data_IF_364920793333
#
_entry.id   IF_364920793333
#
_cell.length_a   1.000
_cell.length_b   1.000
_cell.length_c   1.000
_cell.angle_alpha   90.00
_cell.angle_beta   90.00
_cell.angle_gamma   90.00
#
_symmetry.space_group_name_H-M   'P 1'
#
loop_
_entity.id
_entity.type
_entity.pdbx_description
1 polymer ?
#
# COMPACT_ATOMS: atom_id res chain seq x y z
N UNK A 1 -48.38 9.94 -41.74
CA UNK A 1 -47.81 10.03 -39.74
C UNK A 1 -46.23 9.05 -39.69
N UNK A 2 -45.12 10.03 -40.12
CA UNK A 2 -43.98 9.81 -40.23
C UNK A 2 -43.47 10.03 -38.86
N UNK A 3 -42.97 8.52 -38.49
CA UNK A 3 -42.39 8.61 -36.97
C UNK A 3 -41.07 8.71 -37.14
N UNK A 4 -40.48 9.87 -36.58
CA UNK A 4 -39.22 10.35 -36.57
C UNK A 4 -38.61 9.27 -35.41
N UNK A 5 -37.95 8.01 -36.18
CA UNK A 5 -37.27 7.49 -35.24
C UNK A 5 -35.91 8.77 -34.79
N UNK A 6 -36.00 9.24 -33.27
CA UNK A 6 -34.75 9.83 -32.44
C UNK A 6 -34.15 8.66 -32.47
N UNK A 7 -33.06 8.16 -33.78
CA UNK A 7 -31.49 8.00 -32.75
C UNK A 7 -31.07 8.42 -31.91
N UNK A 8 -31.45 8.91 -30.56
CA UNK A 8 -30.54 9.14 -29.79
C UNK A 8 -29.25 8.39 -29.50
N UNK A 9 -28.31 8.32 -30.06
CA UNK A 9 -26.92 8.14 -29.87
C UNK A 9 -26.00 9.02 -28.28
N UNK A 10 -26.18 8.31 -27.44
CA UNK A 10 -25.42 8.41 -26.85
C UNK A 10 -23.73 9.24 -26.80
N UNK A 11 -23.55 10.63 -26.17
CA UNK A 11 -22.60 11.25 -26.57
C UNK A 11 -21.62 10.02 -26.21
N UNK A 12 -20.63 10.42 -27.06
CA UNK A 12 -19.34 9.86 -26.99
C UNK A 12 -17.72 10.51 -27.31
N UNK A 13 -17.27 9.69 -26.59
CA UNK A 13 -15.68 10.84 -26.64
C UNK A 13 -14.69 10.05 -27.27
N UNK A 14 -13.59 10.09 -27.84
CA UNK A 14 -13.01 9.84 -29.10
C UNK A 14 -11.75 9.97 -28.74
N UNK A 15 -10.64 8.11 -28.93
CA UNK A 15 -9.71 8.46 -29.50
C UNK A 15 -8.79 7.69 -30.19
N UNK A 16 -7.78 9.05 -30.41
CA UNK A 16 -7.26 8.62 -32.32
C UNK A 16 -5.94 9.14 -32.35
N UNK A 17 -5.06 9.27 -33.46
CA UNK A 17 -4.16 9.60 -33.41
C UNK A 17 -2.59 8.40 -34.55
N UNK A 18 -1.94 8.23 -33.90
CA UNK A 18 -0.75 7.73 -35.08
C UNK A 18 0.47 7.42 -33.77
N UNK A 19 0.48 5.07 -34.68
CA UNK A 19 2.01 5.38 -33.69
C UNK A 19 3.25 4.84 -34.53
N UNK A 20 4.10 5.12 -34.88
CA UNK A 20 4.69 5.39 -35.87
C UNK A 20 6.05 4.05 -35.43
N UNK A 21 6.09 3.36 -36.88
CA UNK A 21 7.11 2.32 -36.66
C UNK A 21 6.43 0.67 -36.08
N UNK A 22 4.97 0.86 -35.85
CA UNK A 22 4.57 -0.09 -35.23
C UNK A 22 3.62 -1.25 -36.12
N UNK A 23 4.08 -0.94 -37.20
CA UNK A 23 3.36 -2.26 -38.29
C UNK A 23 3.20 -3.57 -37.79
N UNK A 24 1.68 -4.22 -37.98
CA UNK A 24 1.22 -5.02 -37.67
C UNK A 24 0.77 -5.44 -35.83
N UNK A 25 1.42 -4.44 -35.47
CA UNK A 25 1.16 -4.36 -33.77
C UNK A 25 -0.45 -4.54 -33.61
N UNK A 26 -0.61 -4.54 -32.54
CA UNK A 26 -2.41 -4.57 -31.42
C UNK A 26 -2.05 -3.53 -30.84
N UNK A 27 -2.59 -2.38 -31.29
CA UNK A 27 -2.94 -1.30 -29.81
C UNK A 27 -4.69 -1.56 -29.31
N UNK A 28 -4.76 -1.30 -27.97
CA UNK A 28 -5.21 -1.86 -27.39
C UNK A 28 -6.24 -0.27 -26.20
N UNK A 29 -7.66 -0.29 -26.70
CA UNK A 29 -8.01 0.72 -25.33
C UNK A 29 -8.44 -0.13 -24.22
N UNK A 30 -7.89 0.60 -23.58
CA UNK A 30 -8.42 -0.49 -21.74
C UNK A 30 -8.78 0.77 -20.75
N UNK A 31 -9.98 0.87 -19.91
CA UNK A 31 -10.27 1.35 -18.84
C UNK A 31 -9.67 1.27 -18.04
N UNK A 32 -9.09 1.81 -17.04
CA UNK A 32 -8.56 1.62 -15.14
C UNK A 32 -9.71 2.11 -14.65
N UNK A 33 -10.51 0.88 -14.57
CA UNK A 33 -11.31 0.73 -12.96
C UNK A 33 -10.73 0.25 -11.56
N UNK A 34 -11.75 0.17 -10.73
CA UNK A 34 -11.40 0.69 -9.75
C UNK A 34 -10.85 -1.46 -9.08
N UNK A 35 -11.73 -1.76 -9.98
CA UNK A 35 -11.43 -3.31 -10.04
C UNK A 35 -10.55 -3.89 -10.76
N UNK A 36 -9.97 -3.16 -11.63
CA UNK A 36 -8.87 -3.26 -12.39
C UNK A 36 -9.03 -3.27 -14.09
N UNK A 37 -8.30 -3.68 -14.60
CA UNK A 37 -7.78 -3.29 -16.31
C UNK A 37 -8.87 -4.11 -16.46
N UNK A 38 -10.05 -3.05 -17.84
CA UNK A 38 -11.04 -3.75 -19.02
C UNK A 38 -10.60 -3.23 -19.67
N UNK A 39 -10.41 -4.45 -21.03
CA UNK A 39 -10.42 -3.91 -22.60
C UNK A 39 -11.84 -3.69 -22.91
N UNK A 40 -11.48 -2.20 -23.72
CA UNK A 40 -12.67 -1.77 -24.12
C UNK A 40 -12.94 -1.89 -25.74
N UNK A 41 -11.97 -1.69 -26.27
CA UNK A 41 -11.66 -2.08 -27.56
C UNK A 41 -10.05 -2.70 -28.26
N UNK A 42 -9.69 -2.83 -29.68
CA UNK A 42 -8.58 -2.86 -30.29
C UNK A 42 -8.21 -2.93 -31.64
N UNK A 43 -7.14 -2.43 -32.37
CA UNK A 43 -6.81 -2.22 -33.70
C UNK A 43 -5.83 -2.71 -34.00
N UNK A 44 -5.35 -3.34 -34.98
CA UNK A 44 -4.03 -3.57 -35.32
C UNK A 44 -3.63 -2.56 -36.25
N UNK A 45 -2.43 -2.44 -35.96
CA UNK A 45 -1.57 -1.03 -36.63
C UNK A 45 -1.24 -1.46 -38.36
N UNK A 46 -1.25 -0.51 -38.78
CA UNK A 46 -0.76 -0.99 -40.38
C UNK A 46 0.20 0.51 -41.04
N UNK A 47 0.86 0.09 -41.71
CA UNK A 47 1.93 0.80 -41.87
C UNK A 47 1.91 2.45 -41.65
N UNK A 48 0.54 2.78 -41.78
CA UNK A 48 0.61 4.62 -41.21
C UNK A 48 0.37 4.57 -39.98
N UNK A 49 0.52 3.83 -39.23
CA UNK A 49 0.67 3.43 -37.30
C UNK A 49 -0.76 4.64 -36.88
N UNK A 50 -1.87 4.86 -38.07
CA UNK A 50 -3.49 5.47 -38.07
C UNK A 50 -4.02 4.55 -36.98
N UNK A 51 -4.28 4.97 -36.02
CA UNK A 51 -5.75 4.61 -35.18
C UNK A 51 -6.90 5.23 -35.00
N UNK A 52 -8.31 4.83 -34.39
CA UNK A 52 -9.54 5.84 -34.31
C UNK A 52 -10.42 4.59 -33.35
N UNK A 53 -10.76 4.91 -31.74
CA UNK A 53 -11.15 4.41 -30.87
C UNK A 53 -12.32 5.35 -30.58
N UNK A 54 -14.07 5.14 -30.29
CA UNK A 54 -14.54 5.62 -29.97
C UNK A 54 -15.68 4.80 -28.55
N UNK A 55 -15.76 5.93 -27.88
CA UNK A 55 -16.67 4.81 -26.84
C UNK A 55 -17.66 5.78 -26.22
N UNK A 56 -18.93 5.28 -25.19
CA UNK A 56 -19.64 6.08 -24.51
C UNK A 56 -18.48 7.25 -23.45
N UNK A 57 -19.42 8.30 -23.38
CA UNK A 57 -18.48 9.48 -22.60
C UNK A 57 -18.89 8.74 -21.49
N UNK A 58 -18.08 9.35 -20.47
CA UNK A 58 -18.56 8.40 -19.04
C UNK A 58 -19.22 9.87 -18.59
N UNK A 59 -19.52 9.77 -17.44
CA UNK A 59 -20.45 10.44 -16.24
C UNK A 59 -19.94 11.28 -15.22
N UNK A 60 -18.59 11.21 -15.22
CA UNK A 60 -17.34 11.75 -14.12
C UNK A 60 -15.97 11.39 -14.58
N UNK A 61 -14.91 12.02 -14.48
CA UNK A 61 -13.89 11.89 -15.19
C UNK A 61 -13.31 10.44 -14.83
N UNK A 62 -12.64 9.62 -15.92
CA UNK A 62 -12.21 8.20 -15.86
C UNK A 62 -11.03 8.15 -16.32
N UNK A 63 -10.26 6.85 -16.09
CA UNK A 63 -8.88 6.67 -16.69
C UNK A 63 -9.39 5.60 -17.69
N UNK A 64 -8.38 5.76 -18.61
CA UNK A 64 -8.02 4.85 -19.85
C UNK A 64 -6.56 4.43 -19.63
N UNK A 65 -6.26 3.52 -20.90
CA UNK A 65 -5.18 3.66 -21.32
C UNK A 65 -4.95 3.23 -22.19
N UNK A 66 -3.69 3.84 -23.66
CA UNK A 66 -3.24 2.68 -24.60
C UNK A 66 -1.74 2.15 -24.37
N UNK A 67 -2.52 0.47 -25.04
CA UNK A 67 -1.20 -0.36 -24.28
C UNK A 67 -0.83 -1.27 -25.86
N UNK A 68 0.47 -1.58 -26.55
CA UNK A 68 1.14 -1.93 -26.91
C UNK A 68 2.22 -2.50 -26.54
N UNK A 69 2.06 -4.07 -26.53
CA UNK A 69 2.62 -5.12 -26.38
C UNK A 69 2.47 -4.81 -24.16
N UNK A 70 3.75 -4.51 -23.91
CA UNK A 70 4.15 -4.03 -22.40
C UNK A 70 3.55 -2.47 -22.15
N UNK A 71 4.01 -1.63 -22.74
CA UNK A 71 4.23 -0.58 -23.26
C UNK A 71 2.38 0.25 -22.99
N UNK A 72 2.67 1.42 -21.92
CA UNK A 72 1.27 2.05 -21.64
C UNK A 72 1.00 3.23 -21.87
N UNK A 73 0.36 4.12 -22.13
CA UNK A 73 0.05 5.26 -21.85
C UNK A 73 -1.02 5.78 -21.33
N UNK A 74 -1.07 6.25 -20.75
CA UNK A 74 -2.45 6.76 -19.02
C UNK A 74 -3.25 7.96 -19.76
N UNK A 75 -4.45 7.66 -19.87
CA UNK A 75 -4.74 9.37 -20.22
C UNK A 75 -6.56 9.22 -19.23
N UNK A 76 -6.85 10.15 -19.39
CA UNK A 76 -8.22 10.65 -18.79
C UNK A 76 -9.35 11.41 -19.64
N UNK A 77 -10.81 10.95 -19.65
CA UNK A 77 -11.64 11.66 -20.39
C UNK A 77 -12.62 12.15 -19.21
N UNK A 78 -12.81 13.29 -19.14
CA UNK A 78 -13.96 14.05 -18.56
C UNK A 78 -15.41 13.88 -18.86
N UNK A 79 -15.68 14.32 -20.46
CA UNK A 79 -16.79 14.48 -21.17
C UNK A 79 -16.66 13.84 -22.72
N UNK A 80 -17.23 14.25 -23.62
CA UNK A 80 -16.78 14.32 -24.66
C UNK A 80 -15.80 14.77 -25.71
N UNK A 81 -14.91 14.48 -25.38
CA UNK A 81 -13.24 15.24 -25.63
C UNK A 81 -13.44 14.62 -27.14
N UNK A 82 -12.18 14.79 -27.53
CA UNK A 82 -11.01 14.13 -28.68
C UNK A 82 -9.80 13.96 -27.87
N UNK A 83 -9.20 12.92 -27.62
CA UNK A 83 -7.91 12.58 -27.36
C UNK A 83 -7.18 12.19 -28.46
N UNK A 84 -5.94 13.33 -28.89
CA UNK A 84 -5.22 12.66 -29.93
C UNK A 84 -3.74 12.53 -29.04
N UNK A 85 -3.36 11.17 -29.84
CA UNK A 85 -1.83 10.63 -28.99
C UNK A 85 -1.41 10.31 -30.37
N UNK A 86 -0.06 10.58 -30.26
CA UNK A 86 0.85 10.10 -31.07
C UNK A 86 1.78 9.60 -30.36
N UNK A 87 2.95 8.76 -31.04
CA UNK A 87 3.86 7.96 -29.69
C UNK A 87 4.79 7.14 -31.12
N UNK A 88 5.72 7.32 -30.71
CA UNK A 88 6.69 6.51 -31.42
C UNK A 88 6.72 5.25 -30.89
N UNK A 89 6.63 3.55 -31.52
CA UNK A 89 6.83 2.45 -31.35
C UNK A 89 7.48 2.14 -30.25
N UNK A 90 9.04 2.31 -30.30
CA UNK A 90 10.25 2.18 -29.62
C UNK A 90 9.79 2.92 -28.41
N UNK A 91 9.67 4.19 -28.36
CA UNK A 91 9.59 5.18 -26.80
C UNK A 91 8.23 5.23 -26.57
N UNK A 92 7.15 4.44 -26.78
CA UNK A 92 5.60 4.26 -26.72
C UNK A 92 5.44 5.21 -25.25
N UNK A 93 5.57 4.86 -24.38
CA UNK A 93 5.51 5.49 -22.85
C UNK A 93 6.16 6.31 -22.69
N UNK A 94 7.10 7.15 -23.55
CA UNK A 94 7.87 8.00 -22.69
C UNK A 94 8.17 9.47 -23.62
N UNK A 95 8.13 9.27 -25.11
CA UNK A 95 7.90 10.09 -26.17
C UNK A 95 6.99 10.51 -27.05
N UNK A 96 5.26 10.36 -26.48
CA UNK A 96 4.25 10.29 -27.12
C UNK A 96 4.12 11.89 -26.51
N UNK A 97 3.34 12.07 -27.67
CA UNK A 97 2.17 13.81 -27.23
C UNK A 97 0.86 13.55 -26.86
N UNK A 98 0.21 14.14 -26.16
CA UNK A 98 -1.57 14.27 -26.05
C UNK A 98 -1.90 15.56 -26.19
N UNK A 99 -3.35 15.56 -26.78
CA UNK A 99 -3.62 16.63 -27.52
C UNK A 99 -5.36 16.11 -27.04
N UNK A 100 -5.92 17.50 -27.00
CA UNK A 100 -7.41 17.57 -26.60
C UNK A 100 -8.28 17.23 -25.36
N UNK A 101 -7.55 17.20 -24.12
CA UNK A 101 -7.37 16.92 -23.34
C UNK A 101 -6.64 17.22 -22.21
N UNK A 102 -7.02 18.67 -21.37
CA UNK A 102 -5.90 19.37 -20.78
C UNK A 102 -5.55 18.01 -19.40
N UNK A 103 -6.29 17.22 -18.96
CA UNK A 103 -6.17 16.41 -17.71
C UNK A 103 -5.22 15.12 -18.37
N UNK A 104 -5.20 15.31 -19.29
CA UNK A 104 -4.28 13.85 -20.34
C UNK A 104 -2.81 14.74 -20.28
N UNK A 105 -2.73 15.87 -20.44
CA UNK A 105 -1.52 16.42 -20.83
C UNK A 105 -0.79 16.58 -19.05
N UNK A 106 -1.52 16.80 -18.36
CA UNK A 106 -1.01 17.11 -16.73
C UNK A 106 -0.80 15.08 -16.55
N UNK A 107 -1.36 14.36 -16.81
CA UNK A 107 -1.52 12.90 -16.27
C UNK A 107 0.68 12.40 -17.05
N UNK A 108 0.38 12.94 -18.24
CA UNK A 108 1.33 12.27 -18.95
C UNK A 108 2.57 13.23 -18.17
N UNK A 109 2.79 14.49 -18.04
CA UNK A 109 3.85 15.15 -17.11
C UNK A 109 3.98 14.07 -15.77
N UNK A 110 2.98 14.00 -14.73
CA UNK A 110 2.98 13.12 -13.95
C UNK A 110 3.59 12.07 -14.01
N UNK A 111 3.31 11.00 -15.29
CA UNK A 111 4.13 10.36 -15.04
C UNK A 111 5.41 10.12 -15.79
N UNK A 112 5.98 11.21 -16.45
CA UNK A 112 7.24 11.00 -16.70
C UNK A 112 8.04 11.35 -15.42
N UNK A 113 7.48 12.75 -14.59
CA UNK A 113 8.05 12.93 -13.37
C UNK A 113 8.28 11.66 -12.29
N UNK A 114 7.98 10.79 -12.40
CA UNK A 114 7.20 9.54 -11.31
C UNK A 114 8.45 8.74 -12.73
N UNK A 115 8.19 8.34 -13.49
CA UNK A 115 9.53 7.79 -14.08
C UNK A 115 11.08 8.16 -14.05
N UNK A 116 10.89 9.68 -13.92
CA UNK A 116 12.61 10.12 -13.09
C UNK A 116 12.72 10.01 -11.63
N UNK A 117 11.63 10.19 -11.33
CA UNK A 117 12.18 9.44 -9.67
C UNK A 117 12.56 8.32 -9.14
N UNK A 118 11.74 7.37 -10.20
CA UNK A 118 11.72 5.65 -10.23
C UNK A 118 13.68 5.17 -10.93
N UNK A 119 13.60 6.07 -12.12
CA UNK A 119 14.85 5.99 -12.01
C UNK A 119 16.47 6.99 -11.42
N UNK A 120 16.29 7.94 -10.92
CA UNK A 120 17.06 8.33 -9.36
C UNK A 120 17.34 7.19 -8.32
N UNK A 121 15.83 6.89 -8.26
CA UNK A 121 16.05 6.13 -6.99
C UNK A 121 17.09 4.54 -7.27
N UNK A 122 16.84 4.39 -8.34
CA UNK A 122 17.67 2.96 -9.16
C UNK A 122 18.75 3.61 -9.12
N UNK A 123 18.95 4.41 -9.41
CA UNK A 123 20.73 4.97 -9.64
C UNK A 123 21.54 4.73 -8.16
N UNK A 124 20.55 5.63 -6.85
CA UNK A 124 20.91 5.88 -5.87
C UNK A 124 21.27 3.99 -5.38
N UNK A 125 20.31 3.03 -5.73
CA UNK A 125 20.67 1.54 -5.28
C UNK A 125 21.68 1.15 -5.86
N UNK A 126 21.98 1.24 -7.05
CA UNK A 126 22.91 0.68 -7.73
C UNK A 126 24.31 1.58 -7.19
N UNK A 127 24.19 2.87 -6.35
CA UNK A 127 25.37 3.32 -6.09
C UNK A 127 25.54 2.59 -4.57
N UNK A 128 24.58 1.78 -4.06
CA UNK A 128 24.72 1.21 -2.41
C UNK A 128 25.39 -0.14 -2.72
N UNK A 129 24.90 -0.73 -3.89
CA UNK A 129 25.44 -2.00 -4.47
C UNK A 129 26.70 -2.09 -4.73
N UNK A 130 27.42 -0.69 -5.33
CA UNK A 130 28.60 -0.54 -5.79
C UNK A 130 29.32 0.06 -4.99
N UNK A 131 28.86 -0.16 -3.43
CA UNK A 131 29.53 0.67 -1.93
C UNK A 131 30.28 1.67 -2.74
N UNK A 132 29.61 2.71 -3.16
CA UNK A 132 30.46 4.04 -3.34
C UNK A 132 29.03 5.05 -2.18
N UNK A 133 28.30 5.02 -1.80
CA UNK A 133 27.37 5.08 -0.77
C UNK A 133 27.04 4.69 0.66
N UNK A 134 26.92 4.66 1.71
CA UNK A 134 26.75 4.49 3.05
C UNK A 134 25.24 4.56 3.37
N UNK A 135 24.92 3.60 3.75
CA UNK A 135 23.48 3.33 4.02
C UNK A 135 22.65 4.73 4.57
N UNK A 136 23.29 5.27 5.34
CA UNK A 136 22.85 6.57 5.83
C UNK A 136 23.13 7.46 4.99
N UNK A 137 23.74 7.77 3.76
CA UNK A 137 23.63 8.60 2.45
C UNK A 137 22.80 8.12 1.92
N UNK A 138 22.33 6.83 1.39
CA UNK A 138 21.08 6.72 1.00
C UNK A 138 19.82 6.77 1.50
N UNK A 139 19.31 6.61 2.56
CA UNK A 139 18.34 7.20 3.61
C UNK A 139 18.11 8.59 3.33
N UNK A 140 19.41 9.34 3.60
CA UNK A 140 18.95 11.36 3.12
C UNK A 140 18.60 11.11 2.26
N UNK A 141 19.22 10.99 1.22
CA UNK A 141 19.07 11.13 -0.24
C UNK A 141 17.57 10.57 -0.94
N UNK A 142 17.09 9.57 -0.31
CA UNK A 142 16.08 9.23 -1.22
C UNK A 142 14.94 9.95 0.01
N UNK A 143 15.21 10.04 0.92
CA UNK A 143 14.13 10.59 1.61
C UNK A 143 13.93 12.68 0.71
N UNK A 144 15.17 13.03 0.94
CA UNK A 144 15.07 14.51 -0.10
C UNK A 144 14.03 14.27 -1.45
N UNK A 145 14.87 13.01 -2.14
CA UNK A 145 14.26 12.98 -3.69
C UNK A 145 12.59 12.75 -3.56
N UNK A 146 12.45 12.14 -2.47
CA UNK A 146 10.40 11.44 -2.17
C UNK A 146 9.96 13.13 -1.79
N UNK A 147 10.70 13.67 -0.62
CA UNK A 147 9.89 15.32 -0.43
C UNK A 147 9.76 16.15 -1.27
N UNK A 148 11.15 16.65 -2.24
CA UNK A 148 11.33 17.52 -3.51
C UNK A 148 9.56 16.76 -4.35
N UNK A 149 10.13 15.31 -4.62
CA UNK A 149 8.86 14.86 -5.30
C UNK A 149 7.15 15.06 -5.00
N UNK A 150 7.22 14.77 -3.76
CA UNK A 150 5.61 15.68 -3.13
C UNK A 150 5.42 16.73 -3.09
N UNK A 151 6.47 17.49 -2.89
CA UNK A 151 6.29 18.96 -2.96
C UNK A 151 5.13 19.74 -3.95
N UNK A 152 6.49 19.23 -4.88
CA UNK A 152 6.02 19.57 -6.23
C UNK A 152 4.82 19.34 -6.92
N UNK A 153 4.49 17.62 -6.94
CA UNK A 153 3.05 17.19 -7.26
C UNK A 153 1.62 17.96 -5.80
N UNK A 154 1.91 18.08 -4.46
CA UNK A 154 1.20 18.52 -4.28
C UNK A 154 0.65 19.84 -4.53
N UNK A 155 1.68 21.01 -4.73
CA UNK A 155 1.26 22.10 -5.05
C UNK A 155 1.07 22.40 -6.54
N UNK A 156 1.62 21.75 -7.52
CA UNK A 156 1.38 21.73 -8.82
C UNK A 156 -0.10 21.12 -9.37
N UNK A 157 -0.42 20.31 -9.01
CA UNK A 157 -1.21 19.45 -9.35
C UNK A 157 -2.26 18.86 -8.18
N UNK A 158 -2.24 18.61 -7.16
CA UNK A 158 -3.27 18.54 -6.07
C UNK A 158 -3.94 19.61 -5.63
N UNK A 159 -3.25 20.26 -5.02
CA UNK A 159 -4.38 21.71 -4.48
C UNK A 159 -4.32 22.71 -5.52
N UNK A 160 -3.95 22.58 -6.20
CA UNK A 160 -3.85 23.61 -7.65
C UNK A 160 -5.60 24.01 -8.37
N UNK A 161 -5.53 22.39 -8.35
CA UNK A 161 -7.15 21.75 -9.25
C UNK A 161 -7.61 20.42 -8.47
N UNK A 162 -7.90 20.42 -7.00
CA UNK A 162 -8.49 19.14 -6.60
C UNK A 162 -9.32 18.65 -6.99
N UNK A 163 -10.43 19.37 -7.87
CA UNK A 163 -11.61 18.61 -8.53
C UNK A 163 -11.35 17.77 -10.24
N UNK A 164 -10.22 17.87 -10.52
CA UNK A 164 -9.61 17.47 -11.97
C UNK A 164 -9.30 15.77 -11.72
N UNK A 165 -9.02 15.15 -12.70
CA UNK A 165 -8.80 13.42 -12.78
C UNK A 165 -7.23 13.19 -13.06
N UNK A 166 -6.52 14.95 -13.37
CA UNK A 166 -4.75 14.80 -13.14
C UNK A 166 -4.68 14.70 -10.86
N UNK A 167 -5.16 15.32 -10.75
CA UNK A 167 -5.18 15.64 -8.96
C UNK A 167 -5.97 14.04 -8.49
N UNK A 168 -6.65 13.17 -8.64
CA UNK A 168 -7.15 12.05 -8.63
C UNK A 168 -5.82 11.22 -8.77
N UNK A 169 -4.94 11.20 -10.26
CA UNK A 169 -3.90 10.47 -10.47
C UNK A 169 -2.84 10.69 -9.79
N UNK A 170 -2.77 11.84 -9.26
CA UNK A 170 -1.47 12.22 -8.42
C UNK A 170 -1.24 11.38 -7.46
N UNK A 171 -2.26 11.16 -6.60
CA UNK A 171 -2.60 10.89 -5.42
C UNK A 171 -2.35 9.61 -5.56
N UNK A 172 -2.60 8.49 -6.70
CA UNK A 172 -2.28 7.10 -6.44
C UNK A 172 -0.67 6.60 -7.48
N UNK A 173 0.33 7.70 -7.71
CA UNK A 173 1.32 7.59 -7.65
C UNK A 173 2.13 6.46 -7.04
N UNK A 174 3.03 5.68 -7.99
CA UNK A 174 3.78 4.34 -6.86
C UNK A 174 5.29 4.22 -7.46
N UNK A 175 5.88 4.22 -6.05
CA UNK A 175 7.52 3.56 -6.13
C UNK A 175 7.83 2.37 -6.42
N UNK A 176 8.41 1.59 -7.01
CA UNK A 176 8.72 0.09 -6.56
C UNK A 176 7.11 -0.31 -5.86
N UNK A 177 5.90 -0.35 -6.74
CA UNK A 177 4.42 -0.56 -5.70
C UNK A 177 4.07 -0.11 -4.99
N UNK A 178 4.63 0.95 -3.87
CA UNK A 178 4.48 1.40 -2.99
C UNK A 178 3.53 2.71 -3.35
N UNK A 179 2.43 3.29 -2.65
CA UNK A 179 2.30 4.24 -2.49
C UNK A 179 3.25 5.92 -2.57
N UNK A 180 3.70 6.39 -3.15
CA UNK A 180 4.23 7.81 -2.97
C UNK A 180 3.69 8.18 -1.79
N UNK A 181 2.61 8.91 -1.96
CA UNK A 181 1.83 9.01 -1.02
C UNK A 181 0.98 8.48 0.23
N UNK A 182 1.05 8.37 1.33
CA UNK A 182 0.38 7.09 2.10
C UNK A 182 -0.74 7.52 2.69
N UNK A 183 -2.04 7.32 1.70
CA UNK A 183 -3.26 7.49 2.63
C UNK A 183 -3.84 7.19 4.25
N UNK A 184 -3.25 5.91 4.83
CA UNK A 184 -3.29 5.43 5.72
C UNK A 184 -3.03 5.93 7.39
N UNK A 185 -1.07 6.34 7.06
CA UNK A 185 -0.52 6.47 8.14
C UNK A 185 0.00 7.63 8.06
N UNK A 186 -0.18 8.67 7.01
CA UNK A 186 0.67 9.87 7.35
C UNK A 186 -0.46 10.74 7.03
N UNK A 187 -0.32 11.21 8.37
CA UNK A 187 -1.31 12.54 8.22
C UNK A 187 -1.23 13.77 7.20
N UNK A 188 0.07 14.35 6.62
CA UNK A 188 0.52 15.42 5.64
C UNK A 188 -0.19 14.80 4.67
N UNK A 189 -0.44 13.71 4.17
CA UNK A 189 -0.34 12.61 2.74
C UNK A 189 -1.88 12.43 2.43
N UNK A 190 -2.72 12.35 4.00
CA UNK A 190 -4.29 12.42 3.80
C UNK A 190 -4.95 13.73 4.00
N UNK A 191 -3.64 14.55 3.83
CA UNK A 191 -4.28 15.92 3.59
C UNK A 191 -4.83 16.27 2.15
N UNK A 192 -3.94 15.38 1.57
CA UNK A 192 -3.73 16.12 -0.21
C UNK A 192 -5.05 14.84 -0.39
N UNK A 193 -5.28 13.84 0.49
CA UNK A 193 -6.35 12.84 -0.07
C UNK A 193 -7.44 13.46 0.18
N UNK A 194 -7.63 14.18 1.12
CA UNK A 194 -9.18 14.75 1.99
C UNK A 194 -9.13 15.99 0.89
N UNK A 195 -8.48 16.67 0.37
CA UNK A 195 -8.62 18.00 -0.84
C UNK A 195 -9.48 17.23 -1.64
N UNK A 196 -8.61 16.11 -2.56
CA UNK A 196 -8.94 15.72 -3.94
C UNK A 196 -10.71 15.26 -2.99
N UNK A 197 -10.89 14.51 -2.51
CA UNK A 197 -12.02 13.41 -1.98
C UNK A 197 -13.39 14.36 -1.68
N UNK A 198 -13.36 15.63 -0.79
CA UNK A 198 -13.62 16.64 -0.62
C UNK A 198 -14.33 17.57 -1.83
N UNK A 199 -13.15 17.60 -2.84
CA UNK A 199 -13.56 18.29 -4.28
C UNK A 199 -14.16 17.60 -5.19
N UNK A 200 -14.08 16.43 -5.59
CA UNK A 200 -14.77 15.31 -6.11
C UNK A 200 -16.14 14.94 -5.54
N UNK A 201 -16.28 15.47 -4.48
CA UNK A 201 -17.62 14.87 -3.57
C UNK A 201 -18.19 15.77 -3.85
N UNK A 202 -18.06 16.93 -4.01
CA UNK A 202 -18.78 18.00 -4.43
C UNK A 202 -19.30 18.33 -6.12
N UNK A 203 -18.34 17.79 -6.62
CA UNK A 203 -18.83 17.50 -8.44
C UNK A 203 -18.62 16.91 -8.75
N UNK A 204 -19.09 14.76 -8.25
CA UNK A 204 -19.52 14.22 -8.87
C UNK A 204 -19.83 13.17 -7.69
N UNK A 205 -20.99 13.64 -6.66
CA UNK A 205 -21.23 12.86 -5.53
C UNK A 205 -21.36 11.22 -5.46
N UNK A 206 -22.04 11.27 -6.51
CA UNK A 206 -22.37 9.70 -6.74
C UNK A 206 -21.27 8.48 -7.73
N UNK A 207 -20.57 9.50 -8.29
CA UNK A 207 -19.28 8.49 -8.66
C UNK A 207 -18.89 7.36 -7.50
N UNK A 208 -18.28 6.53 -8.38
CA UNK A 208 -17.61 5.23 -7.44
C UNK A 208 -16.36 5.48 -6.81
N UNK A 209 -15.61 6.33 -7.86
CA UNK A 209 -14.14 6.97 -7.22
C UNK A 209 -14.21 8.44 -5.92
N UNK A 210 -15.39 9.25 -6.08
CA UNK A 210 -15.16 10.00 -5.36
C UNK A 210 -15.67 9.10 -4.17
N UNK A 211 -17.02 8.32 -3.85
CA UNK A 211 -17.17 7.57 -3.00
C UNK A 211 -15.78 6.89 -2.12
N UNK A 212 -14.90 5.59 -2.76
CA UNK A 212 -14.21 5.03 -2.38
C UNK A 212 -13.03 6.04 -2.29
N UNK A 213 -12.88 7.26 -2.43
CA UNK A 213 -12.06 8.10 -2.17
C UNK A 213 -11.96 8.63 -0.88
N UNK A 214 -13.52 8.88 -0.84
CA UNK A 214 -14.11 9.12 0.72
C UNK A 214 -13.69 8.54 1.67
N UNK A 215 -13.76 6.71 1.30
CA UNK A 215 -13.72 6.50 2.41
C UNK A 215 -12.13 5.92 2.61
N UNK A 216 -11.39 6.03 1.47
CA UNK A 216 -9.53 5.94 1.79
C UNK A 216 -9.85 6.88 2.89
N UNK A 217 -9.99 8.38 3.00
CA UNK A 217 -9.78 9.05 3.55
C UNK A 217 -10.08 9.03 5.16
N UNK A 218 -11.46 8.73 5.19
CA UNK A 218 -12.11 8.58 6.88
C UNK A 218 -11.30 7.24 6.86
N UNK A 219 -11.11 6.39 6.86
CA UNK A 219 -9.64 5.18 6.87
C UNK A 219 -8.63 5.49 7.44
N UNK A 220 -7.97 6.61 6.69
CA UNK A 220 -6.65 7.28 7.13
C UNK A 220 -6.38 8.44 8.07
N UNK A 221 -7.55 9.21 8.63
CA UNK A 221 -7.94 10.13 9.40
C UNK A 221 -8.30 9.11 10.45
N UNK A 222 -8.79 7.91 10.64
CA UNK A 222 -9.17 7.08 11.97
C UNK A 222 -7.88 6.69 12.27
N UNK A 223 -6.96 5.94 11.77
CA UNK A 223 -5.60 5.42 12.01
C UNK A 223 -4.85 6.54 12.62
N UNK A 224 -4.60 7.60 11.81
CA UNK A 224 -3.89 8.86 12.86
C UNK A 224 -4.15 9.95 13.27
N UNK A 225 -5.64 9.65 13.42
CA UNK A 225 -6.12 10.09 15.07
C UNK A 225 -5.00 10.00 16.07
N UNK A 226 -4.34 10.65 16.31
CA UNK A 226 -3.49 10.06 17.78
C UNK A 226 -5.20 10.36 18.87
N UNK A 227 -4.47 9.09 19.44
CA UNK A 227 -5.71 8.61 20.78
C UNK A 227 -5.47 10.17 21.33
N UNK A 228 -6.71 11.01 21.46
CA UNK A 228 -6.86 12.24 22.55
C UNK A 228 -6.46 11.22 23.35
N UNK A 229 -5.56 11.62 24.25
CA UNK A 229 -5.38 11.33 25.88
C UNK A 229 -6.78 11.32 26.36
N UNK A 230 -7.74 9.98 26.16
CA UNK A 230 -8.65 9.82 27.20
C UNK A 230 -7.22 9.28 28.08
N UNK A 231 -6.86 9.95 29.68
CA UNK A 231 -6.34 9.45 30.30
C UNK A 231 -7.94 8.46 30.50
N UNK A 232 -7.67 7.08 29.85
CA UNK A 232 -7.62 5.86 30.21
C UNK A 232 -7.16 5.77 31.49
N UNK A 233 -7.81 6.45 32.87
CA UNK A 233 -7.34 5.54 33.89
C UNK A 233 -7.54 3.99 33.51
N UNK A 234 -6.48 3.65 33.46
CA UNK A 234 -6.10 2.10 33.23
C UNK A 234 -7.16 1.65 34.98
N UNK A 235 -7.56 1.14 34.97
CA UNK A 235 -8.15 0.35 35.67
C UNK A 235 -7.33 -0.51 36.82
N UNK A 236 -7.01 -0.19 37.82
CA UNK A 236 -5.76 -0.50 38.85
C UNK A 236 -5.65 -2.26 38.46
N UNK A 237 -6.79 -2.73 37.91
CA UNK A 237 -7.11 -3.76 37.53
C UNK A 237 -6.72 -4.66 36.72
N UNK A 238 -6.15 -3.38 35.50
CA UNK A 238 -5.03 -3.76 34.42
C UNK A 238 -3.67 -3.82 34.14
N UNK A 239 -3.35 -3.05 35.68
CA UNK A 239 -1.75 -3.54 35.97
C UNK A 239 -1.70 -4.71 36.41
N UNK A 240 -1.66 -5.85 36.01
CA UNK A 240 -1.33 -7.34 36.81
C UNK A 240 -0.05 -6.36 37.92
N UNK A 241 -0.61 -7.27 38.77
CA UNK A 241 0.92 -6.95 40.20
C UNK A 241 1.99 -7.87 39.56
N UNK A 242 1.85 -7.47 38.81
CA UNK A 242 3.34 -8.22 37.75
C UNK A 242 3.87 -7.96 36.53
N UNK A 243 3.96 -6.60 36.27
CA UNK A 243 4.92 -5.96 35.71
C UNK A 243 4.70 -5.85 33.87
N UNK A 244 3.87 -6.78 33.59
CA UNK A 244 3.78 -7.08 32.13
C UNK A 244 2.29 -6.51 31.68
N UNK A 245 2.76 -6.06 30.64
CA UNK A 245 0.99 -5.60 29.64
C UNK A 245 0.78 -6.87 29.51
N UNK A 246 -0.42 -7.35 29.93
CA UNK A 246 -1.07 -8.76 29.47
C UNK A 246 -1.61 -8.67 28.38
N UNK A 247 -1.20 -9.41 27.76
CA UNK A 247 -1.92 -10.10 26.04
C UNK A 247 -3.25 -10.80 26.21
N UNK A 248 -4.34 -10.41 25.64
CA UNK A 248 -5.58 -11.38 25.93
C UNK A 248 -6.09 -11.32 24.72
N UNK A 249 -5.63 -12.52 23.38
CA UNK A 249 -6.15 -12.73 22.32
C UNK A 249 -6.17 -14.07 21.98
N UNK A 250 -7.36 -13.96 21.08
CA UNK A 250 -7.55 -15.92 20.72
C UNK A 250 -6.86 -16.53 19.89
N UNK A 251 -6.38 -18.09 20.25
CA UNK A 251 -5.96 -18.85 19.61
C UNK A 251 -6.57 -19.59 18.11
N UNK A 252 -6.33 -20.10 17.40
CA UNK A 252 -6.64 -20.69 16.52
C UNK A 252 -8.20 -21.50 16.71
N UNK A 253 -8.21 -22.25 17.65
CA UNK A 253 -8.97 -23.21 17.99
C UNK A 253 -10.49 -22.02 18.91
N UNK A 254 -9.92 -20.59 18.97
CA UNK A 254 -11.48 -19.43 19.35
C UNK A 254 -11.37 -19.59 20.81
N UNK A 255 -10.37 -19.93 21.61
CA UNK A 255 -10.00 -20.61 23.29
C UNK A 255 -9.32 -18.89 23.42
N UNK A 256 -9.54 -18.06 24.24
CA UNK A 256 -8.66 -17.16 24.83
C UNK A 256 -7.85 -17.46 25.67
N UNK A 257 -6.53 -16.68 25.32
CA UNK A 257 -4.87 -17.01 25.92
C UNK A 257 -4.61 -15.86 26.29
N UNK A 258 -4.27 -15.65 27.76
CA UNK A 258 -3.47 -14.60 28.31
C UNK A 258 -2.55 -14.89 28.51
N UNK A 259 -1.27 -14.11 28.57
CA UNK A 259 0.19 -13.87 28.41
C UNK A 259 0.25 -13.94 29.72
N UNK A 260 -0.70 -13.79 31.05
CA UNK A 260 -0.39 -13.39 32.08
C UNK A 260 -0.67 -14.54 33.16
N UNK A 261 -1.27 -15.54 32.00
CA UNK A 261 -1.46 -17.66 32.48
C UNK A 261 0.05 -18.16 32.73
N UNK A 262 0.66 -17.58 32.05
CA UNK A 262 2.24 -18.60 32.01
C UNK A 262 3.25 -17.94 32.76
N UNK A 263 2.81 -17.71 33.66
CA UNK A 263 3.57 -17.22 35.38
C UNK A 263 4.07 -18.84 35.81
N UNK A 264 5.56 -18.39 36.12
CA UNK A 264 6.18 -19.51 36.47
C UNK A 264 6.81 -20.34 34.96
N UNK A 265 6.78 -19.80 33.97
CA UNK A 265 7.29 -20.20 32.94
C UNK A 265 7.91 -18.94 32.16
N UNK A 266 9.55 -19.10 31.58
CA UNK A 266 10.34 -18.70 31.00
C UNK A 266 9.48 -18.29 29.45
N UNK A 267 9.08 -17.35 29.48
CA UNK A 267 7.99 -16.66 27.97
C UNK A 267 8.71 -15.95 26.72
N UNK A 268 8.87 -16.54 25.85
CA UNK A 268 9.17 -15.72 24.36
C UNK A 268 8.18 -14.87 23.79
N UNK A 269 7.77 -13.76 23.82
CA UNK A 269 6.90 -12.87 23.51
C UNK A 269 7.12 -12.52 21.88
N UNK A 270 6.68 -13.21 20.83
CA UNK A 270 6.94 -13.10 19.88
C UNK A 270 5.90 -12.35 18.56
N UNK A 271 6.36 -11.14 17.89
CA UNK A 271 4.99 -10.44 16.99
C UNK A 271 5.77 -10.78 15.83
N UNK A 272 5.08 -11.71 15.05
CA UNK A 272 5.29 -11.49 13.76
C UNK A 272 4.13 -11.61 12.67
N UNK A 273 4.27 -11.40 11.20
CA UNK A 273 3.93 -11.62 9.92
C UNK A 273 4.13 -12.62 9.74
N UNK A 274 3.54 -13.99 9.56
CA UNK A 274 3.46 -15.30 8.67
C UNK A 274 3.85 -15.06 7.20
N UNK A 275 2.78 -14.34 6.52
CA UNK A 275 3.44 -13.96 4.79
C UNK A 275 4.60 -12.82 4.82
N UNK A 276 5.21 -12.66 5.67
CA UNK A 276 6.64 -11.92 5.60
C UNK A 276 7.71 -13.03 5.06
N UNK A 277 8.59 -12.59 4.22
CA UNK A 277 10.08 -13.74 3.69
C UNK A 277 10.89 -13.78 4.42
N UNK A 278 11.13 -13.16 6.14
CA UNK A 278 11.89 -13.46 6.93
C UNK A 278 11.00 -14.43 7.78
N UNK A 279 9.63 -14.79 7.88
CA UNK A 279 9.11 -15.14 8.95
C UNK A 279 9.17 -17.14 9.07
N UNK A 280 9.83 -17.69 7.83
CA UNK A 280 9.83 -18.85 7.78
C UNK A 280 11.40 -19.40 8.75
N UNK A 281 12.60 -18.45 8.70
CA UNK A 281 13.59 -18.81 9.16
C UNK A 281 13.62 -18.35 10.40
N UNK A 282 12.85 -17.59 10.53
CA UNK A 282 12.61 -17.44 11.92
C UNK A 282 11.34 -18.26 13.11
N UNK A 283 10.60 -18.70 12.03
CA UNK A 283 9.98 -19.87 13.31
C UNK A 283 10.76 -21.20 13.14
N UNK A 284 11.92 -21.15 12.45
CA UNK A 284 12.51 -22.35 12.24
C UNK A 284 13.68 -22.19 13.63
N UNK A 285 14.13 -21.25 14.10
CA UNK A 285 14.97 -20.70 15.06
C UNK A 285 13.85 -20.70 16.54
N UNK A 286 13.05 -20.38 16.69
CA UNK A 286 12.20 -20.09 17.44
C UNK A 286 11.52 -22.19 17.75
N UNK A 287 11.54 -22.30 17.06
CA UNK A 287 12.01 -24.03 16.88
C UNK A 287 12.90 -24.68 17.62
N UNK A 288 13.66 -23.99 16.98
CA UNK A 288 15.17 -24.99 17.44
C UNK A 288 15.18 -24.80 19.08
N UNK A 289 15.15 -23.66 19.48
CA UNK A 289 14.88 -23.26 21.10
C UNK A 289 13.68 -24.15 21.60
N UNK A 290 12.75 -24.17 21.22
CA UNK A 290 11.64 -24.56 21.97
C UNK A 290 11.79 -26.07 22.20
N UNK A 291 12.45 -26.77 21.03
CA UNK A 291 12.54 -28.09 21.20
C UNK A 291 13.31 -28.32 22.54
N UNK A 292 14.64 -27.44 22.47
CA UNK A 292 16.01 -27.65 23.32
C UNK A 292 15.29 -27.31 24.91
N UNK A 293 14.73 -26.57 25.09
CA UNK A 293 14.38 -25.63 26.59
C UNK A 293 12.76 -25.90 26.71
N UNK A 294 11.73 -26.37 25.71
CA UNK A 294 9.94 -26.29 26.53
C UNK A 294 10.09 -27.58 27.38
N UNK A 295 11.04 -28.58 27.29
CA UNK A 295 10.71 -29.63 29.07
C UNK A 295 11.70 -28.76 30.19
N UNK A 296 12.29 -27.92 29.69
CA UNK A 296 13.19 -27.26 31.03
C UNK A 296 12.31 -25.79 31.30
N UNK A 297 10.98 -25.41 30.96
CA UNK A 297 9.96 -24.39 31.20
C UNK A 297 9.99 -23.18 30.35
N UNK A 298 10.57 -23.25 29.04
CA UNK A 298 10.16 -22.54 27.64
C UNK A 298 9.12 -22.04 27.45
N UNK A 299 8.40 -21.46 27.29
CA UNK A 299 6.86 -21.25 26.56
C UNK A 299 7.72 -19.89 25.50
N UNK A 300 6.47 -20.91 24.20
CA UNK A 300 6.37 -19.21 23.64
C UNK A 300 5.00 -18.94 23.15
N UNK A 301 5.26 -17.36 23.00
CA UNK A 301 3.28 -16.99 23.05
C UNK A 301 3.77 -15.94 21.88
N UNK A 302 3.34 -16.69 20.72
CA UNK A 302 3.36 -15.86 19.44
C UNK A 302 2.08 -15.32 19.08
N UNK A 303 2.72 -13.72 18.82
CA UNK A 303 0.94 -13.10 18.14
C UNK A 303 1.32 -12.51 16.70
N UNK A 304 0.53 -13.11 15.99
CA UNK A 304 0.22 -13.37 14.59
C UNK A 304 -0.16 -11.41 14.46
N UNK A 305 0.02 -10.31 13.16
CA UNK A 305 -0.24 -9.49 12.72
C UNK A 305 -0.24 -9.71 11.38
N UNK A 306 -1.09 -10.59 11.10
CA UNK A 306 -1.45 -11.15 10.05
C UNK A 306 -2.42 -10.63 9.27
N UNK A 307 -2.96 -9.68 8.33
CA UNK A 307 -4.62 -9.44 7.90
C UNK A 307 -5.52 -10.83 8.01
N UNK A 308 -4.71 -11.58 6.82
CA UNK A 308 -5.24 -13.16 6.68
C UNK A 308 -5.58 -14.00 7.36
N UNK A 309 -6.54 -13.94 8.00
CA UNK A 309 -7.08 -14.98 9.38
C UNK A 309 -6.95 -16.64 8.86
N UNK A 310 -7.06 -16.96 7.34
CA UNK A 310 -6.96 -18.28 6.71
C UNK A 310 -5.72 -19.00 6.72
N UNK A 311 -4.86 -17.63 6.56
CA UNK A 311 -3.24 -17.73 5.95
C UNK A 311 -2.83 -18.21 7.29
N UNK A 312 -2.98 -17.43 8.20
CA UNK A 312 -2.42 -17.30 9.80
C UNK A 312 -2.47 -18.72 10.22
N UNK A 313 -4.26 -18.92 10.26
CA UNK A 313 -4.60 -20.27 11.01
C UNK A 313 -3.84 -21.82 10.03
N UNK A 314 -3.76 -21.48 9.06
CA UNK A 314 -2.79 -22.95 7.94
C UNK A 314 -1.35 -22.82 8.48
N UNK A 315 -0.51 -21.47 8.84
CA UNK A 315 0.90 -21.55 9.10
C UNK A 315 1.05 -21.92 10.85
N UNK A 316 -0.11 -21.45 11.73
CA UNK A 316 -0.02 -21.78 12.85
C UNK A 316 -0.41 -23.31 13.30
N UNK A 317 -1.03 -23.78 12.58
CA UNK A 317 -1.46 -25.47 13.01
C UNK A 317 0.01 -26.42 13.21
N UNK A 318 0.61 -26.11 12.41
CA UNK A 318 2.46 -26.90 12.47
C UNK A 318 3.30 -25.96 13.38
N UNK A 319 2.91 -25.21 14.30
CA UNK A 319 3.49 -24.75 15.35
C UNK A 319 3.14 -25.66 16.81
N UNK A 320 4.13 -25.60 17.46
CA UNK A 320 3.96 -26.56 18.48
C UNK A 320 3.82 -25.39 20.02
N UNK A 321 3.76 -24.37 20.22
CA UNK A 321 3.48 -23.57 20.87
C UNK A 321 2.27 -22.70 20.89
N UNK A 322 1.92 -21.64 21.96
CA UNK A 322 0.59 -20.69 21.60
C UNK A 322 0.99 -19.39 20.68
N UNK A 323 -0.43 -20.05 19.36
CA UNK A 323 -0.30 -19.07 18.57
C UNK A 323 -1.67 -17.92 18.84
N UNK A 324 -1.45 -16.64 18.98
CA UNK A 324 -2.91 -16.10 18.91
C UNK A 324 -2.86 -15.32 17.92
N UNK A 325 -3.57 -14.35 17.31
CA UNK A 325 -4.05 -13.21 16.08
C UNK A 325 -4.26 -12.20 16.96
N UNK A 326 -3.77 -11.15 16.47
CA UNK A 326 -4.82 -9.41 16.44
C UNK A 326 -4.90 -9.24 14.98
N UNK A 327 -6.49 -9.68 14.51
CA UNK A 327 -6.66 -9.02 13.28
C UNK A 327 -6.72 -7.72 13.38
N UNK A 328 -6.43 -6.71 13.95
CA UNK A 328 -5.80 -5.23 13.44
C UNK A 328 -4.89 -5.15 13.25
N UNK A 329 -4.01 -6.56 13.21
CA UNK A 329 -2.57 -6.52 12.19
C UNK A 329 -1.56 -4.87 12.40
N UNK A 330 -0.96 -4.70 11.59
CA UNK A 330 0.04 -3.39 12.10
C UNK A 330 -0.69 -2.45 12.53
N UNK A 331 -2.43 -2.35 12.95
CA UNK A 331 -3.31 -1.36 13.57
C UNK A 331 -3.39 -1.93 15.26
N UNK A 332 -2.27 -2.88 15.86
CA UNK A 332 -2.62 -3.32 16.66
C UNK A 332 -2.65 -2.79 17.99
N UNK A 333 -3.36 -2.47 18.90
CA UNK A 333 -2.76 -1.63 19.93
C UNK A 333 -2.16 -2.51 20.96
N UNK A 334 -1.92 -3.52 20.99
CA UNK A 334 -0.85 -4.46 22.06
C UNK A 334 0.23 -4.14 21.21
N UNK A 335 0.50 -4.62 19.66
CA UNK A 335 1.71 -4.20 19.56
C UNK A 335 2.27 -2.49 19.55
N UNK A 336 1.38 -2.14 19.38
CA UNK A 336 1.82 -0.53 19.93
C UNK A 336 2.27 -0.18 21.67
N UNK A 337 1.63 -0.99 22.70
CA UNK A 337 1.86 -0.92 23.88
C UNK A 337 2.97 -1.53 24.05
N UNK A 338 3.63 -2.80 23.37
CA UNK A 338 5.23 -3.64 23.15
C UNK A 338 5.83 -2.26 22.56
N UNK A 339 5.43 -1.30 21.81
CA UNK A 339 6.29 -0.63 21.09
C UNK A 339 6.74 -1.29 20.01
N UNK A 340 6.54 -2.31 19.10
CA UNK A 340 6.54 -3.19 18.19
C UNK A 340 7.06 -2.44 16.96
N UNK A 341 8.44 -1.85 16.78
CA UNK A 341 8.25 -1.21 15.26
C UNK A 341 8.48 -1.68 14.01
N UNK A 342 9.14 -2.96 13.91
CA UNK A 342 9.10 -4.10 13.19
C UNK A 342 8.93 -5.36 13.32
N UNK A 343 8.51 -6.21 12.43
CA UNK A 343 8.31 -7.64 12.73
C UNK A 343 9.34 -8.27 12.10
N UNK A 344 9.84 -9.54 12.36
CA UNK A 344 9.47 -10.45 13.38
C UNK A 344 10.53 -9.40 14.93
N UNK A 345 9.36 -9.18 16.12
CA UNK A 345 9.86 -8.58 17.46
C UNK A 345 10.25 -9.73 18.30
N UNK A 346 10.90 -9.71 18.97
CA UNK A 346 11.12 -10.79 20.50
C UNK A 346 11.16 -10.09 21.49
N UNK A 347 10.25 -10.71 22.86
CA UNK A 347 10.16 -9.90 24.19
C UNK A 347 10.83 -10.75 24.79
N UNK A 348 10.98 -11.15 26.41
CA UNK A 348 11.87 -12.40 26.85
C UNK A 348 10.64 -11.80 28.30
N UNK A 349 10.20 -12.74 28.73
CA UNK A 349 9.51 -12.58 30.15
C UNK A 349 9.97 -13.84 31.39
N UNK A 350 10.28 -13.73 32.35
CA UNK A 350 10.74 -14.11 33.21
C UNK A 350 9.51 -14.92 34.19
N UNK A 351 9.83 -15.73 35.14
CA UNK A 351 8.85 -16.91 35.63
C UNK A 351 8.35 -16.05 36.79
N UNK A 352 8.46 -14.30 37.03
CA UNK A 352 7.65 -13.81 37.76
C UNK A 352 6.72 -13.12 37.00
N UNK A 353 6.62 -12.99 35.72
CA UNK A 353 5.48 -12.61 34.80
C UNK A 353 6.19 -11.36 34.55
N UNK A 354 7.70 -10.76 34.89
CA UNK A 354 8.63 -9.36 34.36
C UNK A 354 8.84 -9.60 33.37
N UNK A 355 8.47 -8.39 32.63
CA UNK A 355 9.39 -8.38 31.42
C UNK A 355 10.84 -8.21 31.54
N UNK A 356 11.64 -9.34 30.94
CA UNK A 356 13.70 -9.21 31.27
C UNK A 356 14.14 -8.40 30.47
N UNK A 357 13.70 -8.70 28.59
CA UNK A 357 14.60 -7.88 27.77
C UNK A 357 13.50 -8.01 26.27
N UNK A 358 14.13 -7.19 25.89
CA UNK A 358 13.14 -6.53 23.91
C UNK A 358 14.25 -6.81 23.32
N UNK A 359 13.71 -7.23 21.91
CA UNK A 359 15.02 -7.58 20.90
C UNK A 359 16.16 -6.64 20.62
N UNK A 360 15.89 -5.40 20.60
CA UNK A 360 17.37 -4.90 20.49
C UNK A 360 17.83 -4.92 21.25
N UNK A 361 17.28 -5.08 22.63
CA UNK A 361 18.85 -5.69 23.57
C UNK A 361 19.05 -6.98 24.01
N UNK A 362 18.50 -7.64 22.90
CA UNK A 362 18.74 -9.12 22.69
C UNK A 362 20.11 -9.24 22.14
N UNK A 363 21.42 -9.71 22.35
CA UNK A 363 22.53 -9.97 21.56
C UNK A 363 22.45 -11.24 21.12
N UNK A 364 22.12 -12.12 21.82
CA UNK A 364 22.36 -13.80 22.03
C UNK A 364 21.16 -14.30 22.51
N UNK A 365 19.54 -14.94 21.68
CA UNK A 365 18.49 -15.17 22.20
C UNK A 365 18.68 -16.26 22.68
N UNK A 366 19.12 -17.46 22.21
CA UNK A 366 19.45 -18.68 23.21
C UNK A 366 20.22 -18.12 24.78
N UNK A 367 21.14 -17.60 25.10
CA UNK A 367 22.01 -17.27 26.07
C UNK A 367 21.24 -16.63 27.11
N UNK A 368 20.08 -15.38 26.55
CA UNK A 368 19.32 -14.77 27.42
C UNK A 368 17.77 -15.64 27.92
N UNK A 369 17.08 -16.62 26.81
CA UNK A 369 16.68 -17.87 27.30
C UNK A 369 17.03 -18.48 28.69
N UNK A 370 18.12 -19.15 27.92
CA UNK A 370 18.94 -19.86 29.53
C UNK A 370 19.26 -19.07 30.75
N UNK A 371 19.01 -17.81 30.84
CA UNK A 371 19.69 -17.16 31.78
C UNK A 371 17.97 -16.94 32.83
N UNK A 372 16.78 -17.21 32.13
CA UNK A 372 15.56 -17.20 33.07
C UNK A 372 14.91 -18.47 33.11
N UNK A 373 15.14 -19.78 32.42
CA UNK A 373 15.21 -21.09 32.98
C UNK A 373 16.09 -21.62 34.54
#
# INVERSE_FOLDING_TARGET
MCIRDRCNSEPKFKVEGEVSDADGKMLYLEASALEGIVPLDSVKLEGDGSFHFKQVRPVSPEFYRLRVDDKVINFSVDSTETVLVKAPYTDFATAYTVEGSPNSSKIKDLTLKQMKLQDNVNALLQSVQAHKIGADVFEDSLASLLKNYKDEVKISYIFAAPNTAAAYFALFQKLNNYLIFDPLNNKEDIKCFAAVATSLNNYYPDADRSKNLYNIVIKGMKNTRTPQQKVVEIPEEAISETGIIDINLRDMKGNTRKLSELKGKAVIVDFTVYQSAVSATHNYMLRDLYDKYAAQGLEIYQVSLDADEHYWKTTADNLPWICVRDGNGIYSSIAASYNVKNVPSVFLVNKNNELSARGESIKDLEAAVKALL
#
